data_IF_630814842837
#
_entry.id   IF_630814842837
#
_cell.length_a   1.000
_cell.length_b   1.000
_cell.length_c   1.000
_cell.angle_alpha   90.00
_cell.angle_beta   90.00
_cell.angle_gamma   90.00
#
_symmetry.space_group_name_H-M   'P 1'
#
loop_
_entity.id
_entity.type
_entity.pdbx_description
1 polymer ?
#
# COMPACT_ATOMS: atom_id res chain seq x y z
N UNK A 1 -24.16 2.57 -7.45
CA UNK A 1 -22.45 2.56 -7.80
C UNK A 1 -22.11 1.04 -7.34
N UNK A 2 -21.35 0.95 -8.45
CA UNK A 2 -20.77 -0.94 -8.42
C UNK A 2 -19.69 -0.60 -8.06
N UNK A 3 -18.97 0.38 -8.23
CA UNK A 3 -17.27 -0.04 -7.66
C UNK A 3 -16.84 1.84 -7.17
N UNK A 4 -15.70 1.90 -5.79
CA UNK A 4 -15.07 3.03 -5.77
C UNK A 4 -13.72 3.06 -5.31
N UNK A 5 -12.80 2.95 -6.11
CA UNK A 5 -10.95 3.08 -5.57
C UNK A 5 -10.58 3.68 -4.95
N UNK A 6 -9.34 3.80 -4.44
CA UNK A 6 -9.00 5.24 -3.43
C UNK A 6 -7.30 5.10 -4.11
N UNK A 7 -6.76 5.77 -4.57
CA UNK A 7 -5.31 5.03 -4.59
C UNK A 7 -4.88 5.97 -3.70
N UNK A 8 -3.73 4.91 -3.07
CA UNK A 8 -3.11 5.61 -1.32
C UNK A 8 -1.41 4.95 -1.99
N UNK A 9 -0.80 5.88 -1.36
CA UNK A 9 0.63 4.87 -0.99
C UNK A 9 0.98 4.48 0.22
N UNK A 10 1.86 3.62 0.03
CA UNK A 10 2.67 3.17 0.78
C UNK A 10 3.23 3.93 1.90
N UNK A 11 3.99 5.44 2.07
CA UNK A 11 4.54 5.94 2.14
C UNK A 11 3.71 6.43 3.74
N UNK A 12 2.47 6.05 3.52
CA UNK A 12 1.91 6.56 4.67
C UNK A 12 2.26 5.86 6.26
N UNK A 13 2.84 4.59 5.78
CA UNK A 13 2.74 3.09 6.60
C UNK A 13 3.84 3.65 7.39
N UNK A 14 5.30 4.30 6.84
CA UNK A 14 6.70 4.56 7.48
C UNK A 14 7.00 5.84 7.42
N UNK A 15 6.62 6.53 6.74
CA UNK A 15 6.39 7.83 6.28
C UNK A 15 7.61 8.10 5.94
N UNK A 16 7.81 9.17 4.72
CA UNK A 16 9.12 9.95 4.67
C UNK A 16 8.98 11.30 4.55
N UNK A 17 10.03 11.62 5.52
CA UNK A 17 10.35 13.31 5.65
C UNK A 17 10.25 14.07 4.95
N UNK A 18 9.67 15.29 5.58
CA UNK A 18 8.88 16.56 4.22
C UNK A 18 7.67 16.29 3.78
N UNK A 19 6.85 14.68 3.61
CA UNK A 19 6.14 13.95 3.49
C UNK A 19 4.62 13.93 4.35
N UNK A 20 4.66 14.87 5.89
CA UNK A 20 3.95 14.90 6.49
C UNK A 20 2.35 14.89 6.12
N UNK A 21 1.90 15.71 5.59
CA UNK A 21 1.06 15.83 4.67
C UNK A 21 -0.01 15.25 3.67
N UNK A 22 1.02 14.66 3.30
CA UNK A 22 0.82 13.26 1.97
C UNK A 22 0.89 12.50 2.95
N UNK A 23 1.24 11.89 3.99
CA UNK A 23 0.81 10.80 4.43
C UNK A 23 -0.35 10.86 5.33
N UNK A 24 -0.66 11.64 5.89
CA UNK A 24 -1.82 12.12 6.57
C UNK A 24 -3.25 12.37 5.16
N UNK A 25 -2.95 12.37 4.22
CA UNK A 25 -4.29 12.37 3.19
C UNK A 25 -4.35 11.24 2.63
N UNK A 26 -3.05 9.96 2.20
CA UNK A 26 -3.18 8.69 2.67
C UNK A 26 -4.02 8.10 3.61
N UNK A 27 -3.28 8.58 5.05
CA UNK A 27 -4.18 7.52 5.77
C UNK A 27 -5.40 7.64 5.98
N UNK A 28 -5.85 9.08 5.89
CA UNK A 28 -7.45 9.48 5.59
C UNK A 28 -8.22 9.10 4.44
N UNK A 29 -7.67 8.20 3.34
CA UNK A 29 -8.28 7.46 2.15
C UNK A 29 -8.47 6.12 2.70
N UNK A 30 -7.39 5.66 3.58
CA UNK A 30 -7.87 4.00 4.01
C UNK A 30 -8.94 4.25 4.99
N UNK A 31 -8.76 4.74 5.99
CA UNK A 31 -9.90 5.36 7.02
C UNK A 31 -10.84 5.33 6.21
N UNK A 32 -11.59 6.22 5.37
CA UNK A 32 -12.42 6.28 4.64
C UNK A 32 -13.08 5.48 3.66
N UNK A 33 -12.12 4.48 3.40
CA UNK A 33 -12.59 2.75 2.66
C UNK A 33 -13.48 2.37 3.81
N UNK A 34 -12.42 2.15 5.03
CA UNK A 34 -13.16 1.34 6.08
C UNK A 34 -14.17 2.01 6.73
N UNK A 35 -14.53 3.40 6.57
CA UNK A 35 -15.90 4.05 7.11
C UNK A 35 -16.75 3.77 6.05
N UNK A 36 -16.71 3.61 4.97
CA UNK A 36 -17.73 3.54 4.00
C UNK A 36 -17.93 2.10 3.93
N UNK A 37 -16.97 0.93 4.17
CA UNK A 37 -17.62 -0.55 3.87
C UNK A 37 -18.12 -0.65 5.52
N UNK A 38 -18.36 -0.22 6.55
CA UNK A 38 -18.81 -0.07 7.50
C UNK A 38 -20.47 0.64 7.54
N UNK A 39 -20.48 1.49 6.34
CA UNK A 39 -21.99 1.31 5.99
C UNK A 39 -22.44 0.62 5.02
N UNK A 40 -21.89 -0.53 5.03
CA UNK A 40 -22.59 -1.30 3.23
C UNK A 40 -22.01 -0.71 2.05
N UNK A 41 -21.18 0.42 2.06
CA UNK A 41 -20.66 1.19 0.56
C UNK A 41 -19.60 0.58 0.15
N UNK A 42 -19.80 0.76 -1.03
CA UNK A 42 -18.61 0.08 -2.20
C UNK A 42 -17.74 0.77 -1.79
N UNK A 43 -16.27 0.47 -1.47
CA UNK A 43 -15.14 1.11 -1.34
C UNK A 43 -13.82 0.18 -1.34
N UNK A 44 -12.39 0.37 -2.09
CA UNK A 44 -11.99 -0.37 -2.18
C UNK A 44 -10.67 1.05 -2.03
N UNK A 45 -9.52 0.21 -1.31
CA UNK A 45 -7.70 1.57 -1.65
C UNK A 45 -7.03 0.37 -2.08
N UNK A 46 -5.60 1.13 -2.53
CA UNK A 46 -4.90 0.19 -2.96
C UNK A 46 -3.27 1.22 -2.69
N UNK A 47 -2.92 0.95 -1.65
CA UNK A 47 -1.29 1.55 -1.33
C UNK A 47 -0.10 1.27 -2.28
N UNK A 48 -0.12 2.16 -2.91
CA UNK A 48 0.78 2.12 -4.42
C UNK A 48 2.54 2.26 -3.19
N UNK A 49 3.00 1.53 -4.21
CA UNK A 49 5.05 1.25 -4.10
C UNK A 49 5.01 2.33 -5.32
N UNK A 50 6.14 3.20 -5.41
CA UNK A 50 6.66 3.72 -6.75
C UNK A 50 6.73 2.94 -8.30
N UNK A 51 6.75 3.69 -8.70
CA UNK A 51 6.44 2.84 -10.22
C UNK A 51 7.11 3.46 -10.99
N UNK A 52 7.75 1.78 -11.72
CA UNK A 52 9.16 1.67 -12.63
C UNK A 52 9.14 2.99 -14.10
N UNK A 53 8.22 2.99 -14.64
CA UNK A 53 8.23 2.90 -16.15
C UNK A 53 6.89 4.09 -16.64
N UNK A 54 6.42 4.26 -15.52
CA UNK A 54 5.33 5.02 -15.66
C UNK A 54 5.34 6.05 -14.21
N UNK A 55 4.88 7.72 -14.70
CA UNK A 55 4.40 8.72 -13.72
C UNK A 55 6.00 9.56 -13.26
N UNK A 56 5.64 9.71 -11.30
CA UNK A 56 6.40 10.81 -11.37
C UNK A 56 8.01 10.05 -11.35
N UNK A 57 8.51 8.63 -10.81
CA UNK A 57 9.30 8.13 -10.48
C UNK A 57 10.16 7.80 -12.08
N UNK A 58 9.43 7.61 -12.99
CA UNK A 58 9.77 6.86 -14.78
C UNK A 58 10.08 8.36 -15.16
N UNK A 59 9.91 9.79 -14.77
CA UNK A 59 10.31 11.19 -15.28
C UNK A 59 11.38 11.92 -14.68
N UNK A 60 12.15 11.04 -13.53
CA UNK A 60 12.93 11.81 -13.00
C UNK A 60 14.10 11.00 -12.40
N UNK A 61 15.41 10.14 -13.60
CA UNK A 61 16.39 9.52 -12.89
C UNK A 61 16.61 9.49 -12.05
N UNK A 62 17.20 10.38 -11.62
CA UNK A 62 18.02 10.31 -9.74
C UNK A 62 16.78 9.96 -8.75
N UNK A 63 15.45 10.26 -8.88
CA UNK A 63 15.01 9.52 -7.92
C UNK A 63 14.92 8.28 -8.17
N UNK A 64 14.76 7.88 -9.35
CA UNK A 64 14.54 6.03 -10.14
C UNK A 64 15.59 5.72 -9.56
N UNK A 65 16.81 5.85 -9.41
CA UNK A 65 18.04 5.43 -9.58
C UNK A 65 18.03 5.30 -7.94
N UNK A 66 17.91 6.68 -7.26
CA UNK A 66 17.59 6.49 -5.53
C UNK A 66 17.02 5.23 -4.58
N UNK A 67 15.45 5.47 -5.90
CA UNK A 67 15.06 4.22 -4.89
C UNK A 67 15.38 2.91 -5.23
N UNK A 68 15.94 2.06 -6.39
CA UNK A 68 16.44 1.24 -7.00
C UNK A 68 17.77 0.97 -6.08
N UNK A 69 18.42 2.23 -5.45
CA UNK A 69 19.68 1.31 -4.22
C UNK A 69 18.96 1.10 -3.23
N UNK A 70 18.32 1.02 -3.01
CA UNK A 70 17.31 1.19 -1.65
C UNK A 70 16.44 -0.12 -1.58
N UNK A 71 15.88 -0.31 -2.50
CA UNK A 71 14.03 -0.86 -2.44
C UNK A 71 14.73 -2.33 -3.28
N UNK A 72 13.96 -3.42 -3.69
CA UNK A 72 14.49 -4.43 -4.19
C UNK A 72 13.83 -4.36 -5.51
N UNK A 73 12.94 -3.84 -5.67
CA UNK A 73 11.67 -3.27 -6.97
C UNK A 73 10.77 -2.41 -6.42
N UNK A 74 10.93 -2.16 -7.52
CA UNK A 74 9.38 -0.82 -8.34
C UNK A 74 8.41 -1.34 -8.79
N UNK A 75 7.25 -1.07 -8.82
CA UNK A 75 6.28 -1.30 -9.63
C UNK A 75 6.17 -0.98 -11.06
N UNK A 76 5.41 -1.82 -11.75
CA UNK A 76 5.56 -1.68 -13.17
C UNK A 76 3.91 -1.45 -13.85
N UNK A 77 3.51 -0.82 -15.24
CA UNK A 77 2.12 -0.34 -15.07
C UNK A 77 1.28 -1.32 -15.18
N UNK A 78 1.46 -2.85 -15.63
CA UNK A 78 0.88 -3.79 -15.62
C UNK A 78 0.58 -4.15 -13.96
N UNK A 79 1.40 -4.24 -13.40
CA UNK A 79 1.40 -4.55 -12.06
C UNK A 79 -0.55 -3.93 -11.38
N UNK A 80 0.29 -2.23 -11.65
CA UNK A 80 -0.82 -1.18 -11.46
C UNK A 80 -2.22 -1.57 -11.53
N UNK A 81 -2.36 -1.90 -13.15
CA UNK A 81 -3.38 -2.38 -13.49
C UNK A 81 -4.45 -3.66 -13.13
N UNK A 82 -2.99 -4.96 -13.11
CA UNK A 82 -3.86 -5.97 -12.25
C UNK A 82 -4.73 -5.72 -10.87
N UNK A 83 -3.96 -4.94 -10.12
CA UNK A 83 -4.28 -4.21 -8.62
C UNK A 83 -5.56 -3.81 -9.06
N UNK A 84 -5.70 -3.26 -10.02
CA UNK A 84 -7.16 -2.20 -10.14
C UNK A 84 -7.78 -2.77 -10.20
N UNK A 85 -7.92 -4.21 -11.34
CA UNK A 85 -9.00 -5.32 -11.79
C UNK A 85 -9.10 -5.87 -10.16
N UNK A 86 -7.97 -6.25 -9.09
CA UNK A 86 -8.12 -6.91 -8.20
C UNK A 86 -9.63 -5.98 -7.12
N UNK A 87 -8.83 -5.09 -6.91
CA UNK A 87 -9.78 -3.81 -6.50
C UNK A 87 -11.05 -3.29 -6.57
N UNK A 88 -11.43 -3.55 -8.09
CA UNK A 88 -13.01 -3.56 -8.67
C UNK A 88 -13.27 -4.84 -8.17
N UNK A 89 -13.06 -5.94 -8.29
CA UNK A 89 -13.66 -7.11 -7.67
C UNK A 89 -13.62 -7.06 -5.81
N UNK A 90 -12.67 -6.72 -5.29
CA UNK A 90 -13.00 -6.48 -4.16
C UNK A 90 -13.58 -5.39 -3.27
N UNK A 91 -13.84 -4.35 -4.05
CA UNK A 91 -14.85 -3.01 -3.69
C UNK A 91 -16.01 -3.59 -3.49
N UNK A 92 -17.10 -4.45 -3.59
CA UNK A 92 -18.46 -4.87 -3.64
C UNK A 92 -18.23 -5.62 -2.09
N UNK A 93 -19.30 -5.12 -1.44
CA UNK A 93 -19.96 -5.38 0.09
C UNK A 93 -19.97 -6.59 0.27
N UNK A 94 -20.49 -7.39 -0.97
CA UNK A 94 -20.69 -8.94 -0.56
C UNK A 94 -19.39 -9.79 0.00
N UNK A 95 -18.18 -9.19 -0.61
CA UNK A 95 -16.87 -10.14 -0.01
C UNK A 95 -16.37 -10.06 1.82
N UNK A 96 -17.37 -8.95 2.25
CA UNK A 96 -17.31 -8.52 4.07
C UNK A 96 -18.37 -9.33 4.56
N UNK A 97 -19.06 -10.12 4.40
CA UNK A 97 -20.43 -10.68 5.05
C UNK A 97 -20.42 -12.21 5.48
N UNK A 98 -19.16 -13.25 4.79
CA UNK A 98 -18.98 -14.07 5.16
C UNK A 98 -17.95 -14.07 6.62
N UNK A 99 -18.01 -14.64 7.79
CA UNK A 99 -17.39 -14.62 9.05
C UNK A 99 -16.31 -15.67 8.66
N UNK A 100 -15.49 -15.86 8.28
CA UNK A 100 -14.21 -16.87 8.40
C UNK A 100 -14.36 -17.05 9.86
N UNK A 101 -15.28 -18.59 9.78
CA UNK A 101 -14.96 -19.23 11.20
C UNK A 101 -14.05 -19.84 11.85
N UNK A 102 -12.77 -19.22 11.80
CA UNK A 102 -11.67 -19.64 12.17
C UNK A 102 -11.06 -18.47 13.06
N UNK A 103 -11.51 -18.04 14.48
CA UNK A 103 -10.71 -17.30 15.41
C UNK A 103 -9.49 -18.06 15.53
N UNK A 104 -8.52 -17.14 14.84
CA UNK A 104 -6.95 -17.76 15.50
C UNK A 104 -6.67 -16.62 16.38
N UNK A 105 -5.81 -17.08 17.91
CA UNK A 105 -5.14 -15.83 18.17
C UNK A 105 -4.32 -14.93 17.48
N UNK A 106 -3.99 -15.29 16.33
CA UNK A 106 -3.35 -14.75 15.42
C UNK A 106 -3.98 -14.14 14.19
N UNK A 107 -5.34 -13.81 14.51
CA UNK A 107 -6.40 -13.36 13.53
C UNK A 107 -6.55 -12.05 13.52
N UNK A 108 -5.64 -10.68 13.00
CA UNK A 108 -5.48 -9.66 13.28
C UNK A 108 -6.35 -9.32 12.55
N UNK A 109 -6.67 -7.43 12.76
CA UNK A 109 -7.60 -6.97 12.02
C UNK A 109 -7.36 -7.57 10.49
N UNK A 110 -8.62 -7.57 9.51
CA UNK A 110 -8.52 -8.22 7.91
C UNK A 110 -9.62 -6.81 7.28
N UNK A 111 -8.39 -6.35 6.22
CA UNK A 111 -9.31 -5.29 5.38
C UNK A 111 -9.08 -5.76 3.91
N UNK A 112 -10.45 -6.84 3.56
CA UNK A 112 -9.76 -7.49 2.34
C UNK A 112 -9.71 -6.60 1.14
N UNK A 113 -10.39 -5.31 1.16
CA UNK A 113 -10.78 -4.07 0.23
C UNK A 113 -9.40 -3.51 0.55
N UNK A 114 -8.75 -3.41 1.01
CA UNK A 114 -7.27 -2.57 1.56
C UNK A 114 -6.33 -3.41 0.47
N UNK A 115 -5.47 -3.23 -0.70
CA UNK A 115 -4.40 -3.92 -1.05
C UNK A 115 -3.34 -3.15 -0.57
N UNK A 116 -2.54 -3.91 -0.16
CA UNK A 116 -1.20 -3.40 0.08
C UNK A 116 -0.17 -3.87 -0.73
N UNK A 117 0.89 -2.59 -1.66
CA UNK A 117 1.92 -3.26 -2.45
C UNK A 117 3.35 -3.33 -1.75
N UNK A 118 3.89 -4.41 -1.23
CA UNK A 118 4.65 -4.60 -0.48
C UNK A 118 5.95 -4.07 -1.12
N UNK A 119 7.10 -3.41 -0.20
CA UNK A 119 8.12 -2.78 -0.30
C UNK A 119 9.17 -3.33 0.10
N UNK A 120 9.86 -4.25 -0.34
CA UNK A 120 11.26 -5.27 -0.18
C UNK A 120 12.36 -4.09 0.01
N UNK A 121 12.97 -4.36 0.80
CA UNK A 121 14.73 -3.66 0.77
C UNK A 121 15.63 -4.29 -0.24
N UNK A 122 16.07 -3.78 -0.88
CA UNK A 122 17.67 -4.41 -1.58
C UNK A 122 18.66 -4.69 -0.83
N UNK A 123 18.68 -4.49 0.21
CA UNK A 123 19.72 -4.89 1.46
C UNK A 123 19.27 -5.00 2.60
N UNK A 124 20.11 -6.06 2.99
CA UNK A 124 19.86 -6.66 4.39
C UNK A 124 19.89 -5.65 5.47
N UNK A 125 18.64 -5.32 6.24
CA UNK A 125 18.49 -4.87 6.81
C UNK A 125 19.40 -4.20 8.16
N UNK A 126 20.29 -5.38 8.78
CA UNK A 126 21.15 -5.06 9.78
C UNK A 126 22.44 -4.41 8.97
N UNK A 127 22.20 -4.49 7.30
CA UNK A 127 23.79 -3.63 6.99
C UNK A 127 24.26 -2.34 6.76
N UNK A 128 25.01 -2.21 7.46
CA UNK A 128 25.09 -0.56 8.15
C UNK A 128 24.82 0.69 6.81
N UNK A 129 25.43 0.08 5.61
CA UNK A 129 25.03 0.65 4.04
C UNK A 129 23.17 0.76 4.08
N UNK A 130 22.51 0.52 4.24
CA UNK A 130 21.02 0.21 4.15
C UNK A 130 20.20 1.54 4.81
N UNK A 131 20.08 2.30 3.58
CA UNK A 131 19.43 3.57 3.96
C UNK A 131 18.06 3.41 3.59
N UNK A 132 17.37 2.67 3.79
CA UNK A 132 15.85 2.45 3.56
C UNK A 132 15.15 3.19 5.26
N UNK A 133 14.24 3.99 4.26
CA UNK A 133 13.41 4.99 5.92
C UNK A 133 12.89 4.26 6.99
N UNK A 134 12.71 3.09 6.77
CA UNK A 134 12.15 2.49 8.03
C UNK A 134 12.54 1.43 8.07
N UNK A 135 13.95 1.18 8.08
CA UNK A 135 15.32 0.07 8.81
C UNK A 135 14.98 -0.05 10.29
N UNK A 136 14.50 1.20 11.10
CA UNK A 136 14.27 1.56 12.65
C UNK A 136 13.06 0.79 12.79
N UNK A 137 11.89 0.91 11.97
CA UNK A 137 10.64 0.51 12.58
C UNK A 137 10.60 -0.59 12.78
N UNK A 138 10.31 -0.73 13.63
CA UNK A 138 9.37 -2.41 14.59
C UNK A 138 8.25 -2.69 13.85
N UNK A 139 7.27 -2.01 12.97
CA UNK A 139 6.58 -2.15 12.36
C UNK A 139 6.75 -2.99 10.88
N UNK A 140 8.18 -3.02 10.80
CA UNK A 140 8.54 -3.58 9.54
C UNK A 140 9.48 -4.76 9.52
N UNK A 141 9.62 -5.05 11.30
CA UNK A 141 10.24 -6.15 11.45
C UNK A 141 9.82 -7.94 11.21
N UNK A 142 9.89 -8.03 10.12
CA UNK A 142 9.27 -9.60 9.24
C UNK A 142 10.42 -10.37 8.67
#
# INVERSE_FOLDING_TARGET
MDFLILFSSVGRTYGYYGQSNYASANTFLNSFSQYRQGLGLAASVISMGPIDDIGLVARTASTRDALLNNLASLLTETYVLETVQLAIAHSSTSYALEPKSVESPFSGFQAPNHIFHSTESATPIQDPENRIIWKRDPRMLI
#
